data_IF_766517383596
#
_entry.id   IF_766517383596
#
_cell.length_a   1.000
_cell.length_b   1.000
_cell.length_c   1.000
_cell.angle_alpha   90.00
_cell.angle_beta   90.00
_cell.angle_gamma   90.00
#
_symmetry.space_group_name_H-M   'P 1'
#
loop_
_entity.id
_entity.type
_entity.pdbx_description
1 polymer ?
#
# COMPACT_ATOMS: atom_id res chain seq x y z
N UNK A 1 15.96 12.28 17.84
CA UNK A 1 15.27 11.84 16.33
C UNK A 1 15.22 9.69 15.90
N UNK A 2 14.37 9.48 16.03
CA UNK A 2 14.42 7.91 15.48
C UNK A 2 15.27 7.61 14.65
N UNK A 3 16.12 6.60 14.82
CA UNK A 3 16.86 5.81 13.71
C UNK A 3 16.33 5.79 12.67
N UNK A 4 14.58 5.60 12.37
CA UNK A 4 14.26 5.80 11.15
C UNK A 4 14.16 6.87 10.22
N UNK A 5 13.78 8.14 11.62
CA UNK A 5 13.68 9.23 10.81
C UNK A 5 15.04 9.91 9.75
N UNK A 6 16.40 9.76 10.77
CA UNK A 6 17.78 9.79 10.51
C UNK A 6 17.96 8.93 9.11
N UNK A 7 17.06 7.40 8.98
CA UNK A 7 17.37 6.82 7.90
C UNK A 7 16.95 7.48 6.72
N UNK A 8 15.37 8.05 6.91
CA UNK A 8 14.87 8.73 5.42
C UNK A 8 15.71 10.03 5.45
N UNK A 9 15.97 11.02 5.71
CA UNK A 9 16.49 11.86 5.70
C UNK A 9 17.74 12.12 5.24
N UNK A 10 18.77 10.35 5.17
CA UNK A 10 19.51 10.41 4.26
C UNK A 10 19.63 9.34 3.02
N UNK A 11 18.63 9.44 2.78
CA UNK A 11 18.36 8.77 1.06
C UNK A 11 18.51 9.37 0.31
N UNK A 12 18.30 11.13 -0.12
CA UNK A 12 18.16 11.93 -1.10
C UNK A 12 19.45 12.66 -1.37
N UNK A 13 20.58 12.04 -1.07
CA UNK A 13 22.26 12.23 -1.25
C UNK A 13 22.73 11.34 -1.96
N UNK A 14 22.24 10.31 -2.55
CA UNK A 14 23.00 9.05 -3.47
C UNK A 14 22.29 9.27 -5.25
N UNK A 15 22.95 9.67 -5.52
CA UNK A 15 22.50 9.34 -6.82
C UNK A 15 22.12 7.84 -7.11
N UNK A 16 21.31 7.94 -8.08
CA UNK A 16 20.17 7.00 -8.66
C UNK A 16 21.28 5.94 -9.59
N UNK A 17 21.94 5.14 -9.19
CA UNK A 17 22.78 4.22 -10.32
C UNK A 17 21.44 3.02 -11.13
N UNK A 18 21.35 3.16 -12.34
CA UNK A 18 20.50 2.25 -12.97
C UNK A 18 21.11 1.07 -13.10
N UNK A 19 22.34 0.56 -12.44
CA UNK A 19 23.04 -0.72 -13.15
C UNK A 19 22.18 -1.87 -12.12
N UNK A 20 21.76 -1.78 -10.68
CA UNK A 20 21.26 -2.89 -9.91
C UNK A 20 19.52 -2.65 -9.75
N UNK A 21 18.48 -2.31 -10.87
CA UNK A 21 17.24 -2.50 -10.76
C UNK A 21 16.48 -3.25 -9.51
N UNK A 22 16.11 -2.79 -8.87
CA UNK A 22 15.55 -3.20 -7.32
C UNK A 22 13.98 -2.57 -7.35
N UNK A 23 12.69 -4.11 -7.65
CA UNK A 23 11.79 -3.35 -7.85
C UNK A 23 10.93 -2.92 -6.62
N UNK A 24 10.69 -1.57 -6.70
CA UNK A 24 9.55 -1.60 -5.33
C UNK A 24 8.28 -1.50 -5.89
N UNK A 25 7.17 -1.94 -5.22
CA UNK A 25 5.86 -2.76 -5.68
C UNK A 25 4.67 -2.06 -5.17
N UNK A 26 3.96 -1.24 -5.75
CA UNK A 26 2.55 -0.57 -5.27
C UNK A 26 1.74 -1.51 -5.83
N UNK A 27 0.96 -2.02 -5.13
CA UNK A 27 -0.23 -3.07 -4.77
C UNK A 27 -1.90 -2.47 -4.70
N UNK A 28 -2.16 -2.13 -5.75
CA UNK A 28 -3.73 -1.91 -5.23
C UNK A 28 -4.67 -3.41 -5.45
N UNK A 29 -5.65 -3.41 -4.07
CA UNK A 29 -6.21 -4.38 -3.63
C UNK A 29 -7.55 -3.84 -4.31
N UNK A 30 -8.84 -3.66 -5.04
CA UNK A 30 -9.68 -3.07 -5.06
C UNK A 30 -11.21 -3.63 -3.65
N UNK A 31 -11.83 -2.53 -3.45
CA UNK A 31 -13.07 -3.07 -2.23
C UNK A 31 -14.18 -2.96 -3.13
N UNK A 32 -15.19 -3.60 -2.25
CA UNK A 32 -16.63 -3.67 -2.45
C UNK A 32 -17.08 -2.10 -1.71
N UNK A 33 -18.75 -2.26 -1.96
CA UNK A 33 -19.50 -1.95 -1.30
C UNK A 33 -19.75 -2.08 0.34
N UNK A 34 -19.35 -3.26 0.79
CA UNK A 34 -19.48 -3.78 1.52
C UNK A 34 -17.87 -3.86 2.61
N UNK A 35 -17.42 -3.00 2.14
CA UNK A 35 -15.41 -2.92 2.44
C UNK A 35 -15.27 -4.41 2.43
N UNK A 36 -15.33 -5.32 1.41
CA UNK A 36 -14.60 -6.33 0.90
C UNK A 36 -13.87 -6.40 0.45
N UNK A 37 -12.38 -7.16 0.59
CA UNK A 37 -10.92 -6.72 -0.28
C UNK A 37 -11.52 -8.32 -1.37
N UNK A 38 -11.52 -7.85 -2.47
CA UNK A 38 -11.20 -8.67 -3.91
C UNK A 38 -9.69 -8.85 -4.44
N UNK A 39 -10.03 -10.08 -4.99
CA UNK A 39 -8.43 -10.47 -5.72
C UNK A 39 -7.55 -10.58 -4.86
N UNK A 40 -7.31 -11.27 -3.64
CA UNK A 40 -6.71 -11.60 -2.85
C UNK A 40 -5.65 -12.38 -2.96
N UNK A 41 -5.58 -13.23 -3.66
CA UNK A 41 -4.39 -14.10 -4.77
C UNK A 41 -3.61 -13.42 -5.14
N UNK A 42 -3.22 -11.87 -5.78
CA UNK A 42 -2.55 -10.94 -5.77
C UNK A 42 -1.82 -10.68 -4.54
N UNK A 43 -2.06 -11.15 -3.47
CA UNK A 43 -1.12 -10.43 -2.14
C UNK A 43 -0.24 -11.96 -1.96
N UNK A 44 -0.54 -13.42 -2.40
CA UNK A 44 0.32 -14.07 -2.89
C UNK A 44 1.05 -14.13 -4.15
N UNK A 45 0.88 -13.52 -4.82
CA UNK A 45 1.86 -13.43 -6.16
C UNK A 45 2.99 -12.14 -5.84
N UNK A 46 2.65 -11.19 -4.71
CA UNK A 46 3.30 -9.94 -4.43
C UNK A 46 4.27 -11.31 -3.62
N UNK A 47 4.06 -11.52 -2.61
CA UNK A 47 4.83 -12.64 -1.63
C UNK A 47 5.95 -12.95 -2.06
N UNK A 48 5.70 -13.99 -3.05
CA UNK A 48 6.39 -14.92 -3.99
C UNK A 48 7.40 -13.96 -4.67
N UNK A 49 7.20 -12.78 -5.62
CA UNK A 49 8.14 -11.98 -6.44
C UNK A 49 8.83 -11.20 -4.99
N UNK A 50 8.34 -10.98 -4.02
CA UNK A 50 9.70 -9.84 -2.96
C UNK A 50 10.08 -10.89 -2.19
N UNK A 51 9.52 -12.11 -1.69
CA UNK A 51 10.53 -13.11 -0.96
C UNK A 51 10.88 -12.11 0.36
N UNK A 52 9.69 -11.44 0.71
CA UNK A 52 10.22 -10.78 1.91
C UNK A 52 10.94 -9.70 2.07
N UNK A 53 11.64 -8.72 0.57
CA UNK A 53 13.09 -7.93 0.65
C UNK A 53 12.26 -6.64 -0.19
N UNK A 54 12.73 -5.40 0.42
CA UNK A 54 12.29 -4.13 -0.43
C UNK A 54 10.97 -3.77 0.14
N UNK A 55 10.87 -2.83 -0.58
CA UNK A 55 9.22 -1.98 -0.23
C UNK A 55 8.36 -2.57 -0.93
N UNK A 56 7.45 -2.58 0.13
CA UNK A 56 5.48 -2.58 -0.54
C UNK A 56 4.70 -2.20 -0.20
N UNK A 57 4.10 -1.73 -0.98
CA UNK A 57 3.31 -0.60 -0.56
C UNK A 57 1.84 -1.44 -1.13
N UNK A 58 0.76 -1.97 -0.09
CA UNK A 58 -0.55 -2.03 -0.88
C UNK A 58 -1.94 -1.36 -0.22
N UNK A 59 -2.36 -0.81 -1.02
CA UNK A 59 -3.08 0.58 -0.77
C UNK A 59 -4.89 -0.22 -1.42
N UNK A 60 -6.01 0.19 -1.22
CA UNK A 60 -6.86 0.50 -1.54
C UNK A 60 -7.61 1.65 -2.02
N UNK A 61 -8.58 2.15 -2.62
CA UNK A 61 -9.35 3.21 -2.63
C UNK A 61 -10.55 3.02 -2.63
N UNK A 62 -11.32 4.08 -2.08
CA UNK A 62 -12.84 4.10 -1.17
C UNK A 62 -13.58 5.32 -2.00
N UNK A 63 -14.32 5.43 -3.09
CA UNK A 63 -15.22 6.31 -3.30
C UNK A 63 -15.72 7.21 -2.32
N UNK A 64 -15.90 8.15 -2.45
CA UNK A 64 -16.96 9.01 -1.58
C UNK A 64 -16.01 10.55 -1.14
N UNK A 65 -16.47 11.25 0.14
CA UNK A 65 -16.51 12.17 0.36
C UNK A 65 -15.12 11.77 2.01
N UNK A 66 -13.85 12.31 2.02
CA UNK A 66 -12.84 11.85 2.86
C UNK A 66 -13.67 12.02 4.31
N UNK A 67 -14.58 13.19 4.83
CA UNK A 67 -15.28 13.05 6.20
C UNK A 67 -16.05 12.39 6.51
N UNK A 68 -17.24 11.90 5.36
CA UNK A 68 -18.02 11.02 5.48
C UNK A 68 -17.64 9.25 5.70
N UNK A 69 -16.44 9.23 4.87
CA UNK A 69 -15.86 7.81 4.79
C UNK A 69 -14.64 7.85 6.07
N UNK A 70 -14.18 8.24 6.83
CA UNK A 70 -13.72 8.68 7.87
C UNK A 70 -13.33 7.20 8.21
N UNK A 71 -14.68 6.67 8.55
CA UNK A 71 -14.53 5.45 9.83
C UNK A 71 -14.34 4.12 8.85
N UNK A 72 -15.09 4.49 7.57
CA UNK A 72 -14.91 3.20 6.93
C UNK A 72 -13.17 2.95 5.78
N UNK A 73 -12.18 4.11 5.84
CA UNK A 73 -11.24 4.26 5.90
C UNK A 73 -9.95 3.45 6.89
N UNK A 74 -10.65 3.92 7.85
CA UNK A 74 -10.40 3.10 9.57
C UNK A 74 -10.27 1.98 9.17
N UNK A 75 -11.21 1.23 9.00
CA UNK A 75 -11.74 -0.08 9.35
C UNK A 75 -11.34 -1.01 7.77
N UNK A 76 -10.94 -0.23 6.86
CA UNK A 76 -10.74 -1.31 5.68
C UNK A 76 -8.60 -0.88 6.00
N UNK A 77 -8.52 -0.31 6.64
CA UNK A 77 -7.09 0.13 6.55
C UNK A 77 -6.50 -1.10 8.04
N UNK A 78 -7.58 -1.34 8.95
CA UNK A 78 -6.71 -2.34 9.69
C UNK A 78 -7.25 -4.05 9.34
N UNK A 79 -8.32 -3.87 8.20
CA UNK A 79 -8.90 -4.98 7.37
C UNK A 79 -7.16 -5.40 6.37
N UNK A 80 -7.00 -4.89 5.93
CA UNK A 80 -5.75 -4.41 4.96
C UNK A 80 -4.54 -4.79 5.67
N UNK A 81 -4.25 -4.23 6.73
CA UNK A 81 -3.11 -4.76 7.66
C UNK A 81 -3.32 -6.22 7.95
N UNK A 82 -4.29 -6.52 8.25
CA UNK A 82 -4.37 -8.19 8.91
C UNK A 82 -4.10 -8.95 7.68
N UNK A 83 -4.61 -8.66 6.54
CA UNK A 83 -4.66 -9.47 5.10
C UNK A 83 -3.15 -9.36 4.84
N UNK A 84 -2.63 -8.18 5.05
CA UNK A 84 -0.70 -8.08 4.75
C UNK A 84 -0.11 -9.25 5.26
N UNK A 85 -0.22 -9.24 7.01
CA UNK A 85 -0.15 -10.05 7.64
C UNK A 85 0.19 -11.55 7.50
N UNK A 86 -1.22 -11.73 7.24
CA UNK A 86 -1.63 -13.40 6.83
C UNK A 86 -1.04 -13.66 6.02
N UNK A 87 -1.03 -13.05 4.53
CA UNK A 87 -0.08 -13.29 3.53
C UNK A 87 1.80 -13.31 3.67
N UNK A 88 1.90 -12.82 4.86
CA UNK A 88 3.27 -12.62 5.22
C UNK A 88 4.38 -11.55 4.26
N UNK A 89 3.07 -10.64 3.49
CA UNK A 89 4.33 -9.45 3.45
C UNK A 89 4.69 -8.34 4.11
N UNK A 90 5.93 -8.06 3.72
CA UNK A 90 6.64 -7.07 5.18
C UNK A 90 6.35 -5.89 3.80
N UNK A 91 5.01 -5.16 4.46
CA UNK A 91 4.42 -3.93 3.22
C UNK A 91 3.89 -3.10 4.13
N UNK A 92 3.40 -1.83 3.67
CA UNK A 92 2.36 -0.72 4.63
C UNK A 92 1.46 -0.81 3.69
N UNK A 93 0.41 -1.09 4.71
CA UNK A 93 -1.07 -0.59 4.40
C UNK A 93 -1.33 0.94 3.84
N UNK A 94 -2.32 1.12 2.76
CA UNK A 94 -2.67 2.58 2.67
C UNK A 94 -3.79 2.38 2.08
N UNK A 95 -5.18 3.47 2.65
CA UNK A 95 -6.36 3.75 2.22
C UNK A 95 -6.56 4.86 1.95
N UNK A 96 -6.73 4.91 0.49
CA UNK A 96 -7.06 6.82 -0.14
C UNK A 96 -8.60 6.74 -0.16
N UNK A 97 -9.37 7.74 0.17
CA UNK A 97 -10.35 8.13 -0.10
C UNK A 97 -10.59 9.39 -1.32
N UNK A 98 -11.27 9.15 -2.53
CA UNK A 98 -11.45 10.04 -3.60
C UNK A 98 -12.77 9.60 -4.00
N UNK A 99 -12.65 11.06 -5.11
CA UNK A 99 -14.34 11.01 -5.46
C UNK A 99 -14.67 10.41 -6.71
N UNK A 100 -13.63 9.53 -7.09
CA UNK A 100 -13.59 8.08 -8.70
C UNK A 100 -12.10 7.69 -8.10
N UNK A 101 -12.46 6.19 -8.26
CA UNK A 101 -11.09 5.16 -8.28
C UNK A 101 -9.99 5.75 -9.73
N UNK A 102 -10.57 6.24 -10.79
CA UNK A 102 -9.69 7.10 -11.30
C UNK A 102 -8.79 8.20 -10.93
N UNK A 103 -9.26 9.03 -9.90
CA UNK A 103 -8.73 10.19 -9.78
C UNK A 103 -8.10 9.79 -8.12
N UNK A 104 -8.09 8.83 -7.96
CA UNK A 104 -7.78 7.33 -6.70
C UNK A 104 -6.20 7.12 -7.24
N UNK A 105 -6.57 6.62 -8.38
CA UNK A 105 -4.74 5.86 -9.10
C UNK A 105 -4.18 7.04 -9.25
N UNK A 106 -4.61 8.39 -9.81
CA UNK A 106 -3.53 9.27 -9.75
C UNK A 106 -3.17 9.99 -9.32
N UNK A 107 -3.39 9.81 -7.57
CA UNK A 107 -3.19 10.70 -6.43
C UNK A 107 -2.17 9.43 -5.69
N UNK A 108 -2.18 8.05 -5.89
CA UNK A 108 -1.12 6.83 -5.32
C UNK A 108 0.02 7.11 -5.90
#
# INVERSE_FOLDING_TARGET
MSTATRAILKLGIKPIHTKNWRPQILVYLPVDDSLQFRHLGLLDLVHQLKAGHGLTLVVCIIEGDVVERHEDATKAKNTLAELIQQHRIKGLPEVLVSSTISEGMKNM
#
